data_IF_970592222747
#
_entry.id   IF_970592222747
#
_cell.length_a   1.000
_cell.length_b   1.000
_cell.length_c   1.000
_cell.angle_alpha   90.00
_cell.angle_beta   90.00
_cell.angle_gamma   90.00
#
_symmetry.space_group_name_H-M   'P 1'
#
loop_
_entity.id
_entity.type
_entity.pdbx_description
1 polymer ?
#
# COMPACT_ATOMS: atom_id res chain seq x y z
N UNK A 1 -4.78 13.07 7.94
CA UNK A 1 -5.60 12.44 7.20
C UNK A 1 -6.03 11.13 7.38
N UNK A 2 -7.29 11.07 6.79
CA UNK A 2 -8.22 9.79 7.04
C UNK A 2 -7.95 8.97 5.74
N UNK A 3 -7.30 7.59 5.63
CA UNK A 3 -7.13 6.88 4.21
C UNK A 3 -8.43 6.49 4.06
N UNK A 4 -9.33 6.45 4.06
CA UNK A 4 -10.68 5.29 4.33
C UNK A 4 -10.61 4.74 2.63
N UNK A 5 -10.67 6.01 1.66
CA UNK A 5 -10.37 5.30 0.52
C UNK A 5 -9.69 4.34 -0.24
N UNK A 6 -8.47 4.71 0.32
CA UNK A 6 -7.12 3.29 0.30
C UNK A 6 -7.74 2.04 1.12
N UNK A 7 -8.12 2.42 1.90
CA UNK A 7 -8.80 0.95 3.10
C UNK A 7 -9.50 0.07 2.32
N UNK A 8 -10.91 1.15 2.12
CA UNK A 8 -11.49 0.30 0.87
C UNK A 8 -11.55 -0.33 0.27
N UNK A 9 -10.71 0.77 -0.88
CA UNK A 9 -10.12 -0.16 -2.20
C UNK A 9 -9.24 -1.60 -1.72
N UNK A 10 -8.39 -1.34 -0.82
CA UNK A 10 -7.68 -2.76 -0.39
C UNK A 10 -8.64 -3.76 0.10
N UNK A 11 -9.65 -3.77 0.92
CA UNK A 11 -11.02 -4.41 1.31
C UNK A 11 -11.58 -5.24 -0.45
N UNK A 12 -12.39 -4.16 -0.81
CA UNK A 12 -13.01 -3.99 -2.07
C UNK A 12 -11.87 -5.46 -3.23
N UNK A 13 -10.62 -5.42 -3.07
CA UNK A 13 -9.90 -6.28 -3.73
C UNK A 13 -9.51 -7.45 -3.61
N UNK A 14 -9.65 -7.59 -2.20
CA UNK A 14 -9.56 -8.93 -1.58
C UNK A 14 -7.46 -8.70 -0.80
N UNK A 15 -7.38 -7.89 -0.56
CA UNK A 15 -6.07 -7.44 0.20
C UNK A 15 -6.33 -7.60 1.86
N UNK A 16 -5.15 -8.47 2.20
CA UNK A 16 -5.14 -8.73 3.24
C UNK A 16 -3.54 -7.96 4.59
N UNK A 17 -4.02 -7.13 5.47
CA UNK A 17 -3.55 -5.88 5.40
C UNK A 17 -2.41 -7.22 6.90
N UNK A 18 -1.03 -7.08 6.61
CA UNK A 18 -0.73 -8.26 7.55
C UNK A 18 0.42 -7.28 8.61
N UNK A 19 0.47 -5.92 8.28
CA UNK A 19 1.20 -4.97 9.04
C UNK A 19 0.90 -3.71 8.76
N UNK A 20 0.30 -3.04 9.64
CA UNK A 20 0.11 -1.64 9.87
C UNK A 20 0.93 -0.52 11.11
N UNK A 21 1.19 0.25 9.91
CA UNK A 21 1.71 1.36 11.55
C UNK A 21 1.03 2.68 11.26
N UNK A 22 -0.13 3.22 11.69
CA UNK A 22 -0.92 4.61 11.54
C UNK A 22 -0.82 5.17 12.80
N UNK A 23 0.30 6.37 12.92
CA UNK A 23 -0.49 7.15 13.93
C UNK A 23 0.68 6.83 15.24
N UNK A 24 1.15 5.73 15.24
CA UNK A 24 2.04 5.27 16.18
C UNK A 24 3.78 5.89 16.36
N UNK A 25 3.84 6.48 14.92
CA UNK A 25 4.78 7.23 15.12
C UNK A 25 4.93 8.43 15.97
N UNK A 26 3.82 9.24 16.16
CA UNK A 26 3.27 10.50 16.86
C UNK A 26 4.09 10.03 18.41
N UNK A 27 3.17 8.70 18.54
CA UNK A 27 3.51 8.76 20.19
C UNK A 27 5.57 8.40 20.35
N UNK A 28 5.71 7.82 19.56
CA UNK A 28 7.07 7.00 19.54
C UNK A 28 7.95 8.50 19.25
N UNK A 29 7.50 9.22 18.44
CA UNK A 29 9.21 10.77 18.37
C UNK A 29 8.48 11.51 18.58
N UNK A 30 7.39 11.36 19.67
CA UNK A 30 7.55 12.82 20.43
C UNK A 30 7.44 14.16 19.36
N UNK A 31 7.08 14.06 18.55
CA UNK A 31 7.42 15.40 17.66
C UNK A 31 6.18 15.50 16.79
N UNK A 32 5.72 17.11 17.24
CA UNK A 32 4.16 17.77 16.69
C UNK A 32 4.49 17.37 15.35
N UNK A 33 5.35 17.32 14.22
CA UNK A 33 5.61 17.36 12.96
C UNK A 33 4.66 15.70 12.39
N UNK A 34 5.16 14.86 13.37
CA UNK A 34 4.61 13.88 12.78
C UNK A 34 3.20 13.52 13.27
N UNK A 35 2.86 13.70 14.61
CA UNK A 35 1.49 14.36 15.25
C UNK A 35 0.83 14.62 14.09
N UNK A 36 0.70 15.74 13.52
CA UNK A 36 0.25 16.89 12.36
C UNK A 36 0.03 15.80 11.02
N UNK A 37 0.83 15.33 10.79
CA UNK A 37 1.26 14.85 9.60
C UNK A 37 0.52 13.41 9.54
N UNK A 38 0.51 12.49 10.15
CA UNK A 38 0.05 11.20 10.91
C UNK A 38 0.70 10.24 9.35
N UNK A 39 1.90 9.62 9.86
CA UNK A 39 2.44 9.07 8.82
C UNK A 39 1.47 7.80 8.22
N UNK A 40 1.84 7.11 7.60
CA UNK A 40 1.26 5.44 7.24
C UNK A 40 2.37 4.98 6.61
N UNK A 41 1.93 3.50 6.96
CA UNK A 41 2.78 2.20 6.58
C UNK A 41 1.79 1.06 6.64
N UNK A 42 1.78 0.21 5.62
CA UNK A 42 0.64 -0.28 5.77
C UNK A 42 1.63 -1.48 4.50
N UNK A 43 1.53 -2.98 4.94
CA UNK A 43 1.86 -4.16 4.09
C UNK A 43 0.75 -4.74 3.91
N UNK A 44 0.35 -4.99 3.37
CA UNK A 44 -1.14 -6.47 2.44
C UNK A 44 -0.49 -7.38 1.42
N UNK A 45 -1.33 -8.04 1.91
CA UNK A 45 -0.74 -9.31 0.46
C UNK A 45 -2.48 -9.39 -0.40
N UNK A 46 -1.87 -9.82 -1.11
CA UNK A 46 -3.21 -10.34 -2.43
C UNK A 46 -2.66 -11.29 -2.85
N UNK A 47 -3.19 -12.47 -2.06
CA UNK A 47 -2.90 -13.98 -2.83
C UNK A 47 -3.25 -14.50 -3.78
N UNK A 48 -4.79 -13.68 -4.57
CA UNK A 48 -5.37 -14.50 -5.68
C UNK A 48 -4.23 -13.95 -6.69
N UNK A 49 -3.61 -12.72 -6.53
CA UNK A 49 -2.77 -11.75 -7.83
C UNK A 49 -1.17 -12.28 -7.28
N UNK A 50 -0.77 -13.23 -6.65
CA UNK A 50 0.75 -12.98 -6.06
C UNK A 50 1.04 -11.69 -5.91
N UNK A 51 0.74 -10.77 -5.56
CA UNK A 51 1.08 -9.56 -5.03
C UNK A 51 1.34 -8.84 -3.26
N UNK A 52 2.38 -8.28 -3.14
CA UNK A 52 2.34 -7.75 -1.78
C UNK A 52 2.60 -6.14 -1.79
N UNK A 53 1.69 -5.50 -1.70
CA UNK A 53 1.60 -4.35 -1.48
C UNK A 53 2.40 -3.50 -0.10
N UNK A 54 3.47 -2.12 -0.67
CA UNK A 54 3.35 -1.72 0.81
C UNK A 54 3.12 -0.21 0.31
N UNK A 55 2.48 0.18 1.26
CA UNK A 55 1.66 1.20 1.29
C UNK A 55 2.50 2.64 2.00
N UNK A 56 2.89 3.64 1.52
CA UNK A 56 3.67 4.69 2.86
C UNK A 56 2.71 6.05 2.31
N UNK A 57 2.91 6.92 3.65
CA UNK A 57 2.47 8.25 3.37
C UNK A 57 3.49 8.99 4.30
N UNK A 58 4.56 9.53 3.89
CA UNK A 58 5.44 10.28 4.54
C UNK A 58 6.19 11.51 3.93
N UNK A 59 6.06 12.87 4.58
CA UNK A 59 6.39 14.02 4.44
C UNK A 59 6.13 14.24 3.05
N UNK A 60 4.29 14.21 3.32
CA UNK A 60 3.40 15.02 2.51
C UNK A 60 3.45 13.69 1.03
N UNK A 61 4.23 12.93 0.87
CA UNK A 61 4.37 11.58 -0.36
C UNK A 61 3.35 10.87 -0.38
N UNK A 62 2.45 10.18 -0.75
CA UNK A 62 2.01 8.76 -1.19
C UNK A 62 2.84 8.15 -1.99
N UNK A 63 2.94 6.47 -1.30
CA UNK A 63 3.74 5.91 -2.61
C UNK A 63 2.97 4.58 -2.29
N UNK A 64 2.71 3.72 -3.10
CA UNK A 64 3.25 2.30 -3.49
C UNK A 64 3.67 1.76 -4.02
N UNK A 65 4.52 0.46 -3.64
CA UNK A 65 5.44 0.03 -3.77
C UNK A 65 4.71 -1.72 -3.92
N UNK A 66 5.01 -2.68 -5.10
CA UNK A 66 4.27 -3.98 -5.11
C UNK A 66 5.38 -4.86 -5.67
N UNK A 67 5.23 -6.06 -5.40
CA UNK A 67 6.15 -7.34 -5.65
C UNK A 67 5.63 -8.38 -6.10
N UNK A 68 6.11 -9.44 -6.79
CA UNK A 68 5.56 -10.07 -7.04
C UNK A 68 6.09 -11.91 -6.37
N UNK A 69 4.63 -12.49 -5.10
CA UNK A 69 4.89 -13.27 -3.93
C UNK A 69 4.79 -14.47 -4.99
N UNK A 70 4.94 -14.46 -6.09
CA UNK A 70 5.19 -16.06 -6.66
C UNK A 70 6.98 -16.16 -6.93
N UNK A 71 7.57 -14.79 -6.79
CA UNK A 71 9.08 -15.34 -6.79
C UNK A 71 9.50 -15.35 -5.27
N UNK A 72 10.69 -15.85 -4.90
CA UNK A 72 10.79 -16.40 -3.23
C UNK A 72 11.54 -14.86 -2.91
N UNK A 73 11.31 -14.48 -1.78
CA UNK A 73 11.63 -13.06 -1.29
C UNK A 73 13.22 -12.43 -1.13
N UNK A 74 13.85 -13.47 -1.28
CA UNK A 74 15.27 -13.39 -1.32
C UNK A 74 15.60 -13.77 -2.65
N UNK A 75 14.89 -13.80 -3.50
CA UNK A 75 15.44 -14.06 -5.20
C UNK A 75 15.46 -12.40 -5.68
N UNK A 76 16.69 -13.02 -6.78
CA UNK A 76 16.60 -11.59 -7.86
C UNK A 76 15.69 -11.30 -8.18
N UNK A 77 14.62 -12.07 -8.68
CA UNK A 77 13.62 -12.25 -9.65
C UNK A 77 12.41 -11.46 -8.63
N UNK A 78 12.47 -11.52 -7.71
CA UNK A 78 11.52 -10.50 -6.66
C UNK A 78 12.07 -9.57 -6.86
N UNK A 79 13.07 -9.37 -6.28
CA UNK A 79 13.64 -7.60 -6.24
C UNK A 79 13.50 -6.94 -7.59
N UNK A 80 13.39 -7.62 -9.04
CA UNK A 80 13.11 -7.33 -10.46
C UNK A 80 12.13 -6.72 -9.88
N UNK A 81 10.52 -7.61 -9.80
CA UNK A 81 9.72 -7.25 -10.12
C UNK A 81 8.86 -6.21 -9.26
N UNK A 82 9.64 -5.33 -8.69
CA UNK A 82 9.23 -4.60 -7.49
C UNK A 82 8.57 -3.39 -8.49
N UNK A 83 7.54 -2.86 -8.13
CA UNK A 83 7.17 -1.80 -9.24
C UNK A 83 6.73 -0.49 -8.07
N UNK A 84 7.79 0.97 -7.84
CA UNK A 84 7.60 1.80 -7.17
C UNK A 84 6.42 3.26 -7.97
N UNK A 85 5.49 3.33 -7.18
CA UNK A 85 5.20 4.74 -7.86
C UNK A 85 4.52 5.73 -6.92
N UNK A 86 4.78 6.83 -6.85
CA UNK A 86 4.47 7.98 -5.96
C UNK A 86 3.13 8.58 -6.74
N UNK A 87 2.10 8.93 -5.56
CA UNK A 87 1.04 9.86 -5.79
C UNK A 87 0.48 11.07 -5.13
N UNK A 88 -0.16 12.38 -5.64
CA UNK A 88 -0.30 13.72 -5.42
C UNK A 88 -1.41 13.76 -4.16
N UNK A 89 -2.40 12.94 -4.07
CA UNK A 89 -3.28 12.48 -3.24
C UNK A 89 -3.49 11.16 -3.08
N UNK A 90 -4.75 10.75 -2.08
CA UNK A 90 -5.43 9.60 -2.19
C UNK A 90 -6.30 9.14 -2.88
N UNK A 91 -6.92 10.45 -3.71
CA UNK A 91 -7.82 9.84 -5.06
C UNK A 91 -7.14 9.27 -5.98
N UNK A 92 -6.08 9.38 -6.19
CA UNK A 92 -5.23 9.31 -7.32
C UNK A 92 -4.76 7.24 -7.20
N UNK A 93 -4.28 7.18 -5.69
CA UNK A 93 -3.83 6.34 -5.68
C UNK A 93 -4.80 5.20 -5.14
N UNK A 94 -6.36 5.68 -5.08
CA UNK A 94 -7.17 4.60 -4.75
C UNK A 94 -7.68 4.04 -6.12
N UNK A 95 -7.25 5.39 -7.05
CA UNK A 95 -7.95 4.45 -9.09
C UNK A 95 -6.87 3.62 -9.38
N UNK A 96 -5.74 3.88 -8.96
CA UNK A 96 -4.47 3.24 -9.62
C UNK A 96 -4.84 1.81 -8.66
N UNK A 97 -4.67 2.11 -7.40
CA UNK A 97 -5.40 0.51 -6.68
C UNK A 97 -6.34 -0.30 -7.09
N UNK A 98 -7.40 0.75 -7.26
CA UNK A 98 -8.95 0.07 -7.87
C UNK A 98 -8.67 -0.91 -9.19
N UNK A 99 -7.79 0.01 -10.29
CA UNK A 99 -7.31 -0.48 -11.53
C UNK A 99 -6.60 -1.77 -11.31
N UNK A 100 -5.48 -2.19 -10.65
CA UNK A 100 -4.56 -3.01 -10.31
C UNK A 100 -5.41 -4.28 -9.80
N UNK A 101 -6.19 -4.29 -8.78
CA UNK A 101 -6.82 -5.09 -7.73
C UNK A 101 -7.85 -5.53 -8.10
N UNK A 102 -8.88 -4.53 -8.40
CA UNK A 102 -10.35 -5.22 -8.60
C UNK A 102 -10.85 -5.18 -10.10
N UNK A 103 -9.81 -4.70 -11.24
CA UNK A 103 -10.03 -4.90 -12.87
C UNK A 103 -9.72 -6.30 -12.65
N UNK A 104 -8.88 -6.29 -12.16
CA UNK A 104 -7.49 -7.79 -12.71
C UNK A 104 -8.49 -8.95 -12.25
N UNK A 105 -9.25 -8.60 -10.97
CA UNK A 105 -10.20 -9.68 -10.33
C UNK A 105 -11.10 -9.82 -11.12
N UNK A 106 -11.68 -9.12 -12.06
CA UNK A 106 -12.79 -8.75 -12.89
C UNK A 106 -12.32 -10.05 -13.96
N UNK A 107 -11.02 -9.69 -14.11
CA UNK A 107 -10.77 -10.26 -15.77
C UNK A 107 -9.90 -11.78 -15.49
N UNK A 108 -9.96 -12.02 -14.11
CA UNK A 108 -9.77 -13.21 -13.82
C UNK A 108 -10.98 -14.22 -13.82
N UNK A 109 -12.72 -13.77 -13.67
CA UNK A 109 -13.61 -14.71 -13.34
C UNK A 109 -13.64 -14.66 -15.12
#
# INVERSE_FOLDING_TARGET
MKYNKIYNILKKGGASITMEYSGWWSAYCLNNYMARNRPLWIVAEVPHLHLRLWITHEFGTLRVTTADTAQPSDSRAYHDSQIRRTFRNQREMAEYLETMLCRNRKEAV
#
